data_IF_397637245624
#
_entry.id   IF_397637245624
#
_cell.length_a   1.000
_cell.length_b   1.000
_cell.length_c   1.000
_cell.angle_alpha   90.00
_cell.angle_beta   90.00
_cell.angle_gamma   90.00
#
_symmetry.space_group_name_H-M   'P 1'
#
loop_
_entity.id
_entity.type
_entity.pdbx_description
1 polymer ?
#
# COMPACT_ATOMS: atom_id res chain seq x y z
N UNK A 1 13.01 -17.21 14.80
CA UNK A 1 12.98 -15.84 15.82
C UNK A 1 12.71 -14.94 13.83
N UNK A 2 11.24 -13.82 13.85
CA UNK A 2 11.58 -13.23 12.79
C UNK A 2 12.10 -11.82 13.13
N UNK A 3 13.24 -11.63 12.04
CA UNK A 3 14.47 -10.74 12.20
C UNK A 3 13.40 -9.47 10.79
N UNK A 4 13.98 -8.09 11.46
CA UNK A 4 13.33 -7.10 10.51
C UNK A 4 14.54 -6.33 10.16
N UNK A 5 15.33 -5.96 9.62
CA UNK A 5 16.53 -5.08 8.85
C UNK A 5 15.49 -3.63 8.18
N UNK A 6 16.24 -2.28 9.15
CA UNK A 6 15.66 -1.24 8.99
C UNK A 6 16.90 -0.59 8.16
N UNK A 7 16.89 -0.26 6.77
CA UNK A 7 17.73 0.35 6.32
C UNK A 7 17.16 2.06 5.60
N UNK A 8 17.95 3.19 6.32
CA UNK A 8 17.76 4.33 5.79
C UNK A 8 18.42 4.74 4.74
N UNK A 9 17.77 6.08 3.68
CA UNK A 9 18.48 6.00 2.42
C UNK A 9 17.86 7.55 2.39
N UNK A 10 18.41 8.66 1.40
CA UNK A 10 18.11 9.87 1.51
C UNK A 10 16.59 9.81 0.50
N UNK A 11 15.07 10.04 1.63
CA UNK A 11 13.97 10.11 1.07
C UNK A 11 13.35 8.94 1.56
N UNK A 12 14.19 7.84 1.48
CA UNK A 12 13.19 6.44 1.91
C UNK A 12 14.40 5.94 3.29
N UNK A 13 12.71 4.69 3.33
CA UNK A 13 13.26 3.67 4.22
C UNK A 13 12.92 2.41 4.10
N UNK A 14 13.89 1.44 3.90
CA UNK A 14 13.53 0.03 4.16
C UNK A 14 13.56 -0.97 5.07
N UNK A 15 12.49 -1.49 4.73
CA UNK A 15 11.91 -2.56 5.80
C UNK A 15 11.93 -4.07 5.15
N UNK A 16 13.25 -5.05 5.41
CA UNK A 16 13.02 -6.17 5.20
C UNK A 16 13.36 -7.06 6.33
N UNK A 17 11.69 -8.17 6.00
CA UNK A 17 11.93 -9.05 7.10
C UNK A 17 12.34 -10.55 6.66
N UNK A 18 12.52 -11.65 7.69
CA UNK A 18 13.03 -12.42 7.54
C UNK A 18 13.29 -13.58 8.59
N UNK A 19 13.27 -14.70 8.82
CA UNK A 19 13.57 -16.11 9.88
C UNK A 19 14.82 -15.97 9.54
N UNK A 20 14.99 -15.89 11.18
CA UNK A 20 16.29 -16.75 11.57
C UNK A 20 15.97 -17.63 12.68
N UNK A 21 16.92 -18.90 12.62
CA UNK A 21 16.86 -19.67 13.87
C UNK A 21 17.82 -19.27 14.55
N UNK A 22 17.41 -19.24 15.86
CA UNK A 22 18.46 -19.04 17.14
C UNK A 22 18.78 -20.03 17.70
N UNK A 23 20.12 -20.18 18.50
CA UNK A 23 20.56 -21.14 19.16
C UNK A 23 19.38 -22.16 20.24
N UNK A 24 18.49 -21.37 20.66
CA UNK A 24 17.12 -22.36 21.29
C UNK A 24 16.49 -22.96 20.26
N UNK A 25 16.92 -24.37 20.20
CA UNK A 25 15.82 -25.54 19.76
C UNK A 25 14.48 -25.27 19.21
N UNK A 26 14.34 -24.52 17.90
CA UNK A 26 13.12 -24.20 17.83
C UNK A 26 13.09 -24.27 16.24
N UNK A 27 11.12 -25.25 15.78
CA UNK A 27 11.56 -25.74 14.60
C UNK A 27 10.79 -24.21 13.85
N UNK A 28 10.91 -24.85 12.91
CA UNK A 28 10.84 -23.66 11.16
C UNK A 28 9.56 -23.11 11.24
N UNK A 29 8.57 -22.36 11.54
CA UNK A 29 7.17 -22.14 11.44
C UNK A 29 6.35 -23.13 9.80
N UNK A 30 5.15 -23.86 10.00
CA UNK A 30 4.94 -24.71 8.57
C UNK A 30 4.54 -23.33 7.77
N UNK A 31 3.84 -22.62 8.25
CA UNK A 31 3.71 -21.27 7.57
C UNK A 31 4.38 -19.88 7.89
N UNK A 32 4.72 -19.08 7.09
CA UNK A 32 4.61 -17.82 7.28
C UNK A 32 4.29 -17.12 8.01
N UNK A 33 4.63 -16.28 9.21
CA UNK A 33 3.82 -15.30 9.74
C UNK A 33 3.22 -14.12 9.05
N UNK A 34 1.91 -13.90 9.19
CA UNK A 34 1.50 -12.42 8.40
C UNK A 34 2.04 -11.63 9.49
N UNK A 35 2.60 -10.32 8.19
CA UNK A 35 3.35 -9.29 8.28
C UNK A 35 2.82 -8.13 8.33
N UNK A 36 2.43 -7.14 8.87
CA UNK A 36 1.38 -5.87 8.01
C UNK A 36 2.19 -4.66 9.42
N UNK A 37 2.58 -3.76 7.76
CA UNK A 37 3.24 -2.33 8.17
C UNK A 37 2.15 -1.75 8.48
N UNK A 38 0.99 -1.09 9.51
CA UNK A 38 0.21 -0.21 9.91
C UNK A 38 0.57 1.08 9.83
N UNK A 39 1.12 1.44 8.62
CA UNK A 39 1.78 2.85 8.61
C UNK A 39 0.92 3.92 8.64
N UNK A 40 1.54 4.95 10.00
CA UNK A 40 0.18 5.68 10.43
C UNK A 40 0.87 6.86 10.41
N UNK A 41 0.63 8.03 9.54
CA UNK A 41 0.84 9.11 9.26
C UNK A 41 0.20 10.48 10.38
N UNK A 42 -0.58 9.52 11.76
CA UNK A 42 -1.22 10.61 12.22
C UNK A 42 0.25 11.54 13.25
N UNK A 43 1.24 11.30 13.32
CA UNK A 43 2.31 12.07 14.00
C UNK A 43 3.03 12.89 13.23
N UNK A 44 2.29 12.93 11.92
CA UNK A 44 3.23 14.21 10.71
C UNK A 44 2.55 14.89 10.83
N UNK A 45 2.17 15.96 11.15
CA UNK A 45 0.78 16.91 11.27
C UNK A 45 0.56 17.29 9.62
N UNK A 46 1.76 17.44 8.18
CA UNK A 46 1.68 17.93 7.46
C UNK A 46 1.00 16.59 6.56
N UNK A 47 0.77 15.89 7.33
CA UNK A 47 0.11 14.48 6.53
C UNK A 47 -1.01 14.11 7.47
N UNK A 48 -1.21 14.31 8.52
CA UNK A 48 -2.18 13.69 9.32
C UNK A 48 -3.59 13.97 9.05
N UNK A 49 -4.89 13.43 9.78
CA UNK A 49 -6.40 14.08 8.89
C UNK A 49 -6.87 15.55 9.80
N UNK A 50 -6.17 15.23 11.31
CA UNK A 50 -6.55 16.30 12.20
C UNK A 50 -5.94 17.54 11.64
N UNK A 51 -6.17 18.86 11.88
CA UNK A 51 -7.31 19.00 12.06
C UNK A 51 -8.60 18.69 11.61
N UNK A 52 -8.53 18.65 10.17
CA UNK A 52 -9.51 18.75 9.03
C UNK A 52 -10.46 17.28 9.95
N UNK A 53 -11.71 17.13 9.21
CA UNK A 53 -12.43 15.88 8.90
C UNK A 53 -12.21 14.55 8.23
N UNK A 54 -12.06 13.44 8.82
CA UNK A 54 -11.60 12.64 8.27
C UNK A 54 -11.45 12.42 6.35
N UNK A 55 -12.77 12.62 6.38
CA UNK A 55 -12.66 12.48 4.91
C UNK A 55 -11.26 13.31 3.93
N UNK A 56 -11.33 14.40 4.32
CA UNK A 56 -10.09 14.85 3.74
C UNK A 56 -8.80 14.77 3.67
N UNK A 57 -8.61 13.44 4.76
CA UNK A 57 -7.70 12.77 4.66
C UNK A 57 -7.61 11.82 3.37
N UNK A 58 -8.63 11.16 3.24
CA UNK A 58 -8.61 10.49 2.26
C UNK A 58 -8.51 10.79 0.74
N UNK A 59 -9.33 12.28 0.47
CA UNK A 59 -8.94 13.30 -0.62
C UNK A 59 -7.34 13.40 -0.71
N UNK A 60 -6.60 13.22 -0.09
CA UNK A 60 -5.28 13.12 -0.11
C UNK A 60 -4.46 12.06 -0.49
N UNK A 61 -4.94 10.85 0.00
CA UNK A 61 -4.59 9.72 -0.45
C UNK A 61 -4.73 9.04 -2.05
N UNK A 62 -3.64 8.72 -2.37
CA UNK A 62 -3.44 8.30 -3.81
C UNK A 62 -3.23 6.50 -4.12
N UNK A 63 -3.05 6.49 -4.83
CA UNK A 63 -3.32 4.86 -5.48
C UNK A 63 -2.38 5.17 -7.23
N UNK A 64 -2.03 3.89 -7.78
CA UNK A 64 -1.88 4.45 -9.57
C UNK A 64 -2.99 3.27 -10.18
N UNK A 65 -3.70 3.67 -10.94
CA UNK A 65 -4.57 3.11 -12.03
C UNK A 65 -4.12 2.56 -13.03
N UNK A 66 -4.68 2.56 -13.93
CA UNK A 66 -4.97 2.52 -15.53
C UNK A 66 -4.59 4.34 -16.20
N UNK A 67 -5.16 4.90 -14.81
CA UNK A 67 -5.49 6.48 -15.41
C UNK A 67 -4.30 6.75 -14.85
N UNK A 68 -3.54 7.03 -14.54
CA UNK A 68 -2.11 7.36 -13.80
C UNK A 68 -2.70 7.30 -12.04
N UNK A 69 -2.01 8.37 -11.49
CA UNK A 69 -2.32 8.73 -10.21
C UNK A 69 -3.77 8.65 -10.11
N UNK A 70 -4.41 8.26 -9.04
CA UNK A 70 -5.64 8.33 -8.45
C UNK A 70 -5.85 8.97 -7.21
N UNK A 71 -6.55 9.77 -7.47
CA UNK A 71 -6.20 9.75 -5.70
C UNK A 71 -7.97 9.43 -4.82
N UNK A 72 -8.10 8.57 -3.92
CA UNK A 72 -8.85 7.98 -3.32
C UNK A 72 -10.34 8.27 -2.83
N UNK A 73 -10.25 9.61 -3.10
CA UNK A 73 -11.75 9.94 -3.17
C UNK A 73 -12.59 10.30 -4.94
N UNK A 74 -11.95 9.82 -5.68
CA UNK A 74 -12.04 10.11 -7.03
C UNK A 74 -12.40 8.64 -7.93
N UNK A 75 -11.57 7.43 -6.69
CA UNK A 75 -12.63 6.09 -7.06
C UNK A 75 -13.89 5.52 -6.26
N UNK A 76 -14.43 4.61 -6.73
CA UNK A 76 -15.46 4.45 -6.29
C UNK A 76 -15.29 3.72 -5.12
N UNK A 77 -16.04 4.09 -4.12
CA UNK A 77 -15.94 4.07 -2.82
C UNK A 77 -17.04 3.12 -2.25
N UNK A 78 -17.28 2.04 -1.67
CA UNK A 78 -18.63 1.47 -0.85
C UNK A 78 -18.09 1.42 0.02
N UNK A 79 -19.48 1.40 0.69
CA UNK A 79 -19.69 0.97 2.16
C UNK A 79 -19.08 -0.27 3.18
N UNK A 80 -18.70 0.00 3.81
CA UNK A 80 -18.31 -0.91 5.30
C UNK A 80 -19.51 -1.62 5.63
N UNK A 81 -18.86 -3.10 4.87
CA UNK A 81 -19.93 -4.32 5.03
C UNK A 81 -20.38 -4.33 6.33
N UNK A 82 -19.77 -4.57 7.76
CA UNK A 82 -20.08 -4.65 8.61
C UNK A 82 -20.97 -3.76 9.96
N UNK A 83 -20.94 -2.11 9.08
CA UNK A 83 -21.55 -0.96 9.12
C UNK A 83 -23.06 -0.90 8.38
N UNK A 84 -24.13 -0.07 9.40
CA UNK A 84 -25.23 0.32 8.58
C UNK A 84 -25.03 1.15 7.47
N UNK A 85 -26.18 1.21 6.54
CA UNK A 85 -25.94 1.98 5.17
C UNK A 85 -26.08 3.50 5.64
N UNK A 86 -26.65 3.88 6.46
CA UNK A 86 -27.06 5.43 7.08
C UNK A 86 -25.57 5.47 8.29
N UNK A 87 -24.73 4.78 8.71
CA UNK A 87 -23.64 4.68 9.29
C UNK A 87 -22.67 6.49 8.99
N UNK A 88 -22.38 7.11 10.09
CA UNK A 88 -21.58 8.47 9.75
C UNK A 88 -20.34 8.07 9.01
N UNK A 89 -19.57 6.95 9.01
CA UNK A 89 -18.22 6.64 8.75
C UNK A 89 -18.56 5.51 7.53
N UNK A 90 -20.02 5.51 6.76
CA UNK A 90 -20.29 5.17 5.48
C UNK A 90 -20.50 6.56 4.49
N UNK A 91 -20.79 7.89 5.04
CA UNK A 91 -21.14 8.54 4.06
C UNK A 91 -20.46 10.10 4.53
N UNK A 92 -19.30 9.88 3.59
CA UNK A 92 -19.31 9.08 2.82
C UNK A 92 -17.98 7.95 4.01
N UNK A 93 -17.62 6.67 2.20
CA UNK A 93 -16.91 5.99 3.31
C UNK A 93 -15.64 6.03 3.84
N UNK A 94 -15.06 5.89 5.10
CA UNK A 94 -14.04 6.03 5.83
C UNK A 94 -12.52 5.56 5.29
N UNK A 95 -13.20 4.18 5.16
CA UNK A 95 -12.15 2.87 4.47
C UNK A 95 -12.64 2.30 3.43
N UNK A 96 -11.05 1.95 2.74
CA UNK A 96 -11.33 1.36 1.21
C UNK A 96 -10.24 0.31 1.03
N UNK A 97 -10.22 -0.74 0.40
CA UNK A 97 -9.52 -1.75 0.04
C UNK A 97 -9.65 -1.70 -1.38
N UNK A 98 -8.09 -1.92 -1.81
CA UNK A 98 -7.98 -2.05 -3.45
C UNK A 98 -7.48 -3.47 -3.91
N UNK A 99 -7.80 -4.01 -5.13
CA UNK A 99 -7.04 -4.90 -5.08
C UNK A 99 -5.85 -4.65 -6.66
N UNK A 100 -4.64 -5.69 -6.93
CA UNK A 100 -3.83 -5.18 -7.77
C UNK A 100 -5.02 -5.75 -9.41
N UNK A 101 -4.90 -5.17 -10.48
CA UNK A 101 -5.59 -4.90 -11.43
C UNK A 101 -5.60 -6.19 -12.44
N UNK A 102 -4.44 -7.06 -11.87
CA UNK A 102 -4.23 -8.52 -12.45
C UNK A 102 -4.40 -9.86 -11.46
N UNK A 103 -5.54 -9.24 -10.38
CA UNK A 103 -6.11 -10.34 -9.59
C UNK A 103 -7.74 -10.03 -10.13
N UNK A 104 -8.53 -11.05 -9.70
CA UNK A 104 -9.93 -10.81 -9.62
C UNK A 104 -10.64 -9.78 -8.56
N UNK A 105 -11.57 -8.90 -8.65
CA UNK A 105 -11.59 -8.74 -7.60
C UNK A 105 -12.82 -9.25 -6.26
N UNK A 106 -11.85 -9.29 -5.23
CA UNK A 106 -12.34 -9.90 -4.10
C UNK A 106 -13.97 -9.69 -3.40
N UNK A 107 -14.55 -10.32 -2.90
CA UNK A 107 -15.93 -9.94 -2.54
C UNK A 107 -15.56 -10.14 -1.01
N UNK A 108 -16.00 -8.83 -0.48
CA UNK A 108 -15.81 -8.82 1.21
C UNK A 108 -17.17 -8.99 1.82
N UNK A 109 -16.64 -10.01 2.85
CA UNK A 109 -17.64 -10.50 3.83
C UNK A 109 -18.56 -9.84 4.27
N UNK A 110 -19.88 -9.78 5.08
CA UNK A 110 -20.70 -9.10 5.40
C UNK A 110 -20.16 -8.63 6.88
N UNK A 111 -19.49 -9.49 7.46
CA UNK A 111 -18.07 -8.84 9.05
C UNK A 111 -17.53 -8.02 8.55
N UNK A 112 -16.92 -7.85 7.08
CA UNK A 112 -15.57 -6.98 6.71
C UNK A 112 -15.75 -5.68 7.22
N UNK A 113 -14.59 -4.97 7.63
CA UNK A 113 -14.27 -4.02 8.35
C UNK A 113 -14.22 -2.65 6.79
N UNK A 114 -13.65 -3.03 6.07
CA UNK A 114 -14.08 -2.57 4.66
C UNK A 114 -14.65 -3.49 3.30
N UNK A 115 -14.63 -3.07 2.17
CA UNK A 115 -15.13 -3.72 1.17
C UNK A 115 -14.32 -3.04 0.48
N UNK A 116 -13.80 -3.96 -0.87
CA UNK A 116 -13.01 -3.60 -2.03
C UNK A 116 -13.58 -2.46 -3.09
N UNK A 117 -12.98 -1.74 -3.40
CA UNK A 117 -13.36 -0.40 -4.84
C UNK A 117 -13.32 -1.67 -6.08
N UNK A 118 -13.68 -1.12 -6.55
CA UNK A 118 -13.71 -1.64 -8.25
C UNK A 118 -12.05 -1.20 -8.96
N UNK A 119 -12.19 0.26 -8.29
CA UNK A 119 -11.11 0.79 -9.05
C UNK A 119 -10.12 -0.15 -8.39
N UNK A 120 -9.31 -0.97 -9.51
CA UNK A 120 -8.21 -1.77 -9.10
C UNK A 120 -6.78 -1.00 -9.46
N UNK A 121 -5.59 -0.97 -8.34
CA UNK A 121 -3.96 -0.37 -9.20
C UNK A 121 -3.54 -1.09 -10.22
N UNK A 122 -2.41 -0.29 -10.33
CA UNK A 122 -1.74 -1.22 -11.09
C UNK A 122 -0.02 -0.98 -10.93
N UNK A 123 0.17 -0.33 -10.15
CA UNK A 123 1.27 -0.57 -8.99
C UNK A 123 1.00 -0.75 -7.62
N UNK A 124 1.64 -1.72 -7.08
CA UNK A 124 1.46 -2.08 -5.57
C UNK A 124 1.98 -0.19 -4.49
N UNK A 125 1.56 0.63 -4.88
CA UNK A 125 2.26 1.74 -4.61
C UNK A 125 0.78 2.36 -3.66
N UNK A 126 0.86 2.44 -2.30
CA UNK A 126 -0.19 3.72 -2.11
C UNK A 126 0.58 5.10 -1.21
N UNK A 127 -0.01 6.23 -1.21
CA UNK A 127 0.46 6.80 -0.03
C UNK A 127 -0.71 8.20 -0.48
N UNK A 128 -0.11 9.54 0.49
CA UNK A 128 -0.67 10.40 0.73
C UNK A 128 -0.26 11.80 0.67
N UNK A 129 -0.57 12.85 0.07
CA UNK A 129 -0.25 14.73 -0.08
C UNK A 129 -0.19 15.00 1.14
N UNK A 130 0.78 15.75 1.12
CA UNK A 130 1.46 17.03 2.67
C UNK A 130 -0.23 18.10 2.24
N UNK A 131 -0.75 18.58 3.00
CA UNK A 131 -1.40 19.42 3.32
C UNK A 131 -1.57 20.67 2.42
N UNK A 132 -0.05 21.05 2.50
CA UNK A 132 0.50 22.69 1.18
C UNK A 132 0.68 21.80 -0.19
N UNK A 133 0.57 20.61 -0.62
CA UNK A 133 0.84 19.75 -1.79
C UNK A 133 2.30 19.67 -1.88
N UNK A 134 3.11 20.15 -1.21
CA UNK A 134 5.05 19.82 -1.98
C UNK A 134 5.17 19.00 -1.23
N UNK A 135 5.12 17.89 -0.85
CA UNK A 135 5.63 16.68 -0.45
C UNK A 135 4.71 15.63 -0.37
N UNK A 136 4.93 14.32 -0.48
CA UNK A 136 4.25 13.24 -0.85
C UNK A 136 5.18 12.07 0.46
N UNK A 137 3.96 10.89 1.07
CA UNK A 137 4.50 9.90 1.67
C UNK A 137 4.05 8.82 0.64
N UNK A 138 4.42 7.36 0.90
CA UNK A 138 4.06 6.62 0.26
C UNK A 138 4.77 5.51 0.91
N UNK A 139 3.56 4.20 0.72
CA UNK A 139 4.14 2.93 0.82
C UNK A 139 4.71 2.37 -0.61
N UNK A 140 5.34 1.15 -1.09
CA UNK A 140 5.89 0.77 -2.00
C UNK A 140 6.43 -1.26 -1.59
N UNK A 141 6.11 -1.90 -2.85
CA UNK A 141 6.77 -2.99 -2.86
C UNK A 141 6.46 -3.40 -4.50
N UNK A 142 7.04 -4.73 -4.64
CA UNK A 142 6.69 -5.71 -5.74
C UNK A 142 5.76 -6.91 -5.61
N UNK A 143 4.75 -7.17 -4.40
CA UNK A 143 4.52 -8.11 -4.09
C UNK A 143 2.78 -8.15 -3.75
N UNK A 144 2.47 -7.05 -3.32
CA UNK A 144 1.01 -7.02 -2.60
C UNK A 144 -0.02 -7.04 -3.90
N UNK A 145 -0.92 -8.11 -3.24
CA UNK A 145 -2.20 -8.25 -3.51
C UNK A 145 -3.47 -7.50 -3.38
N UNK A 146 -3.08 -6.92 -2.20
CA UNK A 146 -4.10 -5.65 -1.44
C UNK A 146 -3.24 -4.55 -0.91
N UNK A 147 -3.77 -3.46 -0.97
CA UNK A 147 -4.15 -2.23 -0.31
C UNK A 147 -4.86 -2.12 0.08
N UNK A 148 -4.36 -1.07 1.30
CA UNK A 148 -5.93 -0.71 1.98
C UNK A 148 -5.08 0.87 2.57
N UNK A 149 -6.33 2.04 2.37
CA UNK A 149 -6.28 3.37 3.60
C UNK A 149 -7.00 2.39 4.14
N UNK A 150 -6.99 2.64 5.53
CA UNK A 150 -7.91 2.15 6.87
C UNK A 150 -7.81 3.47 7.94
N UNK A 151 -8.18 2.61 8.76
CA UNK A 151 -8.66 3.87 10.11
C UNK A 151 -7.14 4.80 10.71
N UNK A 152 -7.36 5.80 11.50
CA UNK A 152 -6.42 6.58 12.09
C UNK A 152 -5.07 6.83 11.09
N UNK A 153 -5.61 7.28 10.17
CA UNK A 153 -4.71 8.11 9.34
C UNK A 153 -3.44 6.57 8.44
N UNK A 154 -4.16 5.32 8.85
CA UNK A 154 -2.58 4.38 7.98
C UNK A 154 -3.50 4.19 6.88
N UNK A 155 -2.14 3.77 5.82
CA UNK A 155 -1.68 3.46 4.97
C UNK A 155 -1.51 1.90 4.69
N UNK A 156 -1.99 0.55 4.24
CA UNK A 156 -1.68 -0.74 4.14
C UNK A 156 -1.31 -1.01 2.88
N UNK A 157 -0.03 -1.71 2.76
CA UNK A 157 0.48 -2.23 1.07
C UNK A 157 0.72 -3.86 1.44
N UNK A 158 0.44 -4.16 2.34
CA UNK A 158 0.37 -5.98 2.42
C UNK A 158 1.30 -6.37 1.44
N UNK A 159 2.68 -6.71 1.48
CA UNK A 159 3.29 -7.43 0.83
C UNK A 159 3.32 -8.81 1.13
N UNK A 160 3.80 -9.93 -0.08
CA UNK A 160 4.04 -11.31 0.48
C UNK A 160 5.02 -11.53 1.22
N UNK A 161 5.01 -13.53 1.08
CA UNK A 161 6.24 -13.48 1.28
C UNK A 161 7.19 -14.12 0.11
N UNK A 162 8.25 -13.58 -0.63
CA UNK A 162 8.77 -13.94 -1.55
C UNK A 162 10.22 -14.59 -1.64
N UNK A 163 10.51 -15.33 -2.67
CA UNK A 163 9.44 -16.31 -3.26
C UNK A 163 8.62 -17.39 -3.02
N UNK A 164 7.23 -17.24 -2.73
CA UNK A 164 6.42 -18.48 -2.33
C UNK A 164 6.38 -19.69 -2.65
N UNK A 165 7.54 -19.89 -3.39
CA UNK A 165 7.60 -21.51 -3.61
C UNK A 165 9.02 -22.04 -3.12
N UNK A 166 9.73 -20.99 -2.59
CA UNK A 166 10.99 -20.84 -1.34
C UNK A 166 10.78 -21.56 0.02
N UNK A 167 11.64 -22.53 0.96
CA UNK A 167 11.68 -22.75 2.17
C UNK A 167 11.55 -21.55 3.17
N UNK A 168 10.62 -21.38 4.08
CA UNK A 168 10.51 -20.33 4.95
C UNK A 168 11.23 -19.36 5.54
N UNK A 169 12.40 -20.24 5.35
CA UNK A 169 13.84 -19.66 5.96
C UNK A 169 14.36 -18.75 4.84
N UNK A 170 14.39 -19.28 3.83
CA UNK A 170 14.58 -18.62 2.25
C UNK A 170 13.62 -17.36 1.66
N UNK A 171 12.59 -17.37 2.40
CA UNK A 171 11.59 -16.47 1.64
C UNK A 171 12.23 -14.72 2.70
N UNK A 172 11.64 -13.63 2.21
CA UNK A 172 11.68 -12.47 2.58
C UNK A 172 10.36 -11.04 2.25
N UNK A 173 10.41 -10.97 3.24
CA UNK A 173 8.64 -9.77 3.22
C UNK A 173 9.61 -8.91 2.87
N UNK A 174 9.36 -7.71 2.23
CA UNK A 174 10.17 -6.25 1.95
C UNK A 174 9.05 -5.37 1.79
N UNK A 175 9.47 -4.27 2.20
CA UNK A 175 8.40 -2.70 1.86
C UNK A 175 9.51 -1.73 1.88
N UNK A 176 9.29 -0.64 0.82
CA UNK A 176 10.01 0.53 1.20
C UNK A 176 9.33 1.78 1.96
N UNK A 177 9.22 2.45 2.17
CA UNK A 177 8.45 3.94 2.88
C UNK A 177 9.35 5.33 2.07
N UNK A 178 8.88 6.28 1.29
CA UNK A 178 8.90 7.37 0.98
C UNK A 178 8.72 8.43 1.50
N UNK A 179 9.68 9.24 1.54
CA UNK A 179 9.17 10.80 1.58
C UNK A 179 9.75 11.54 1.16
N UNK A 180 9.18 12.57 0.12
CA UNK A 180 10.34 12.85 -1.02
C UNK A 180 9.27 14.20 -1.92
N UNK A 181 9.73 14.98 -2.31
CA UNK A 181 8.66 16.10 -3.13
C UNK A 181 7.34 15.48 -3.41
N UNK A 182 6.63 16.18 -3.96
CA UNK A 182 5.28 15.67 -4.77
C UNK A 182 5.41 15.70 -6.18
N UNK A 183 6.15 14.19 -6.57
CA UNK A 183 7.05 14.09 -7.78
C UNK A 183 6.52 12.59 -8.41
N UNK A 184 5.16 12.29 -8.88
CA UNK A 184 4.94 10.85 -8.81
C UNK A 184 5.55 10.36 -9.80
N UNK A 185 6.06 10.61 -10.65
CA UNK A 185 7.05 10.12 -11.95
C UNK A 185 8.50 9.83 -11.33
N UNK A 186 8.98 11.03 -10.15
CA UNK A 186 10.25 10.31 -9.44
C UNK A 186 9.96 9.44 -8.23
N UNK A 187 8.70 9.51 -7.93
CA UNK A 187 8.44 7.78 -6.73
C UNK A 187 8.98 6.43 -7.77
N UNK A 188 7.67 6.71 -8.82
CA UNK A 188 7.31 5.49 -9.91
C UNK A 188 9.15 5.18 -10.56
N UNK A 189 9.90 6.38 -10.77
CA UNK A 189 11.04 6.09 -10.70
C UNK A 189 12.27 5.14 -10.07
N UNK A 190 12.04 5.64 -8.93
CA UNK A 190 12.93 4.69 -7.81
C UNK A 190 11.85 3.35 -7.16
N UNK A 191 10.58 3.70 -7.46
CA UNK A 191 9.98 2.22 -7.15
C UNK A 191 10.57 1.13 -8.01
N UNK A 192 10.34 1.47 -9.25
CA UNK A 192 11.16 0.13 -10.27
C UNK A 192 12.95 0.08 -9.98
N UNK A 193 13.30 1.23 -9.76
CA UNK A 193 14.74 0.65 -9.23
C UNK A 193 14.74 -0.37 -8.47
N UNK A 194 14.22 0.18 -7.18
CA UNK A 194 14.17 -1.18 -5.93
C UNK A 194 13.41 -2.03 -5.89
N UNK A 195 12.32 -2.22 -6.83
CA UNK A 195 11.39 -2.88 -7.63
C UNK A 195 11.08 -3.67 -8.45
N UNK A 196 11.97 -3.95 -9.59
CA UNK A 196 11.66 -4.02 -10.88
C UNK A 196 10.93 -4.99 -11.29
N UNK A 197 9.71 -5.66 -10.64
CA UNK A 197 9.00 -6.47 -10.93
C UNK A 197 7.10 -5.94 -10.72
N UNK A 198 7.81 -4.56 -9.84
CA UNK A 198 6.30 -3.83 -9.13
C UNK A 198 5.91 -3.60 -10.34
N UNK A 199 6.46 -3.01 -11.55
CA UNK A 199 5.86 -1.97 -12.70
C UNK A 199 5.60 -3.43 -13.76
N UNK A 200 5.70 -4.48 -13.62
CA UNK A 200 5.03 -5.29 -14.78
C UNK A 200 3.92 -5.38 -15.24
N UNK A 201 2.66 -5.06 -14.81
CA UNK A 201 1.56 -4.71 -15.31
C UNK A 201 1.08 -3.32 -15.43
N UNK A 202 2.24 -2.34 -15.47
CA UNK A 202 1.70 -1.37 -16.03
C UNK A 202 1.82 -1.49 -18.12
N UNK A 203 1.96 -2.55 -18.20
CA UNK A 203 2.29 -2.49 -19.71
C UNK A 203 1.34 -3.30 -20.48
N UNK A 204 0.37 -3.74 -19.68
CA UNK A 204 -0.52 -4.95 -20.31
C UNK A 204 -1.65 -4.38 -21.06
N UNK A 205 -1.75 -3.58 -21.88
CA UNK A 205 -2.96 -3.17 -22.78
C UNK A 205 -2.94 -1.50 -22.36
N UNK A 206 -2.57 -0.68 -23.61
CA UNK A 206 -2.71 0.74 -24.01
C UNK A 206 -2.19 1.85 -22.91
N UNK A 207 -1.01 2.45 -23.86
CA UNK A 207 -0.48 3.62 -23.45
C UNK A 207 0.60 4.10 -22.76
N UNK A 208 1.95 3.60 -23.55
CA UNK A 208 2.79 4.84 -23.84
C UNK A 208 3.69 4.27 -25.07
N UNK A 209 3.52 4.38 -26.08
CA UNK A 209 4.41 4.84 -27.59
C UNK A 209 4.01 6.25 -27.44
N UNK A 210 4.90 6.86 -26.14
CA UNK A 210 5.49 8.18 -26.53
C UNK A 210 6.85 8.35 -25.36
N UNK A 211 8.07 7.15 -25.26
CA UNK A 211 8.99 8.05 -24.68
C UNK A 211 9.92 8.42 -25.53
N UNK A 212 9.69 9.08 -26.72
CA UNK A 212 11.08 9.12 -27.94
C UNK A 212 11.01 10.48 -27.96
N UNK A 213 11.97 11.38 -27.30
CA UNK A 213 12.70 12.43 -27.59
C UNK A 213 13.50 13.38 -26.76
#
# INVERSE_FOLDING_TARGET
MLVTVVTPEPGAVEFLAHLELTDRRGEVPPEMPFVNLCWQVRRAPAFASKPDPYPEFVKRCFIFTAKGRTFLHQTERRKIPVRPADDPYNNPPWVQMYAASWLPLPKASPDSWADYSPDQYTTPVIGVVSRDGKYLAALANDSATVMAQAWHDCLHNNPQWTPANAPPLKRRWRLKVYAMPNDPNALLKRVRRHFPDALRYLCSEHAYLKMEM
#
